data_IF_340628083613
#
_entry.id   IF_340628083613
#
_cell.length_a   1.000
_cell.length_b   1.000
_cell.length_c   1.000
_cell.angle_alpha   90.00
_cell.angle_beta   90.00
_cell.angle_gamma   90.00
#
_symmetry.space_group_name_H-M   'P 1'
#
loop_
_entity.id
_entity.type
_entity.pdbx_description
1 polymer ?
#
# COMPACT_ATOMS: atom_id res chain seq x y z
N UNK A 1 13.72 7.37 -14.81
CA UNK A 1 14.93 6.90 -13.93
C UNK A 1 15.22 5.88 -14.13
N UNK A 2 16.21 5.19 -13.05
CA UNK A 2 16.28 3.62 -12.98
C UNK A 2 15.33 3.37 -12.01
N UNK A 3 14.66 2.04 -12.12
CA UNK A 3 13.73 1.77 -10.97
C UNK A 3 14.46 1.29 -9.93
N UNK A 4 15.47 1.28 -9.26
CA UNK A 4 16.41 1.27 -7.88
C UNK A 4 16.15 2.65 -7.31
N UNK A 5 15.71 3.67 -8.19
CA UNK A 5 16.25 4.79 -7.67
C UNK A 5 14.77 5.65 -7.15
N UNK A 6 13.33 4.82 -7.27
CA UNK A 6 12.03 4.84 -6.99
C UNK A 6 11.75 4.57 -5.97
N UNK A 7 11.20 5.19 -5.04
CA UNK A 7 10.68 5.09 -3.38
C UNK A 7 9.53 5.02 -3.25
N UNK A 8 8.94 4.34 -2.86
CA UNK A 8 7.20 4.32 -2.25
C UNK A 8 7.31 5.35 -1.80
N UNK A 9 5.79 5.66 -1.33
CA UNK A 9 5.23 7.14 -0.78
C UNK A 9 6.44 8.04 -1.31
N UNK A 10 7.05 8.17 -2.09
CA UNK A 10 7.54 9.84 -2.68
C UNK A 10 6.78 10.10 -3.79
N UNK A 11 7.31 11.61 -4.24
CA UNK A 11 6.49 11.97 -5.27
C UNK A 11 7.79 12.79 -6.51
N UNK A 12 7.43 12.21 -7.53
CA UNK A 12 7.85 12.16 -8.80
C UNK A 12 7.17 13.27 -9.98
N UNK A 13 7.82 13.92 -11.04
CA UNK A 13 7.15 14.03 -12.07
C UNK A 13 7.15 12.95 -13.09
N UNK A 14 6.09 12.78 -13.38
CA UNK A 14 6.07 11.41 -14.32
C UNK A 14 5.25 11.99 -16.12
N UNK A 15 5.91 11.41 -16.81
CA UNK A 15 5.18 11.48 -18.40
C UNK A 15 4.42 10.13 -18.42
N UNK A 16 3.01 11.00 -18.17
CA UNK A 16 1.86 9.82 -18.50
C UNK A 16 1.57 10.43 -20.48
N UNK A 17 2.15 10.61 -21.08
CA UNK A 17 1.99 10.57 -22.50
C UNK A 17 2.99 9.36 -23.16
N UNK A 18 2.26 8.69 -24.82
CA UNK A 18 1.60 8.72 -25.20
C UNK A 18 0.67 8.20 -24.46
N UNK A 19 -1.20 8.39 -24.37
CA UNK A 19 -2.40 8.11 -23.72
C UNK A 19 -3.03 8.37 -24.79
N UNK A 20 -4.52 7.69 -25.01
CA UNK A 20 -5.77 7.70 -25.60
C UNK A 20 -6.26 9.16 -25.40
N UNK A 21 -7.61 9.41 -25.97
CA UNK A 21 -8.25 10.76 -26.06
C UNK A 21 -9.10 10.39 -24.30
N UNK A 22 -9.06 11.22 -23.37
CA UNK A 22 -10.07 11.14 -22.15
C UNK A 22 -9.06 10.91 -21.06
N UNK A 23 -7.65 10.16 -21.61
CA UNK A 23 -6.74 9.63 -20.39
C UNK A 23 -6.65 10.64 -19.82
N UNK A 24 -5.43 10.42 -18.58
CA UNK A 24 -4.93 11.59 -18.04
C UNK A 24 -3.37 11.63 -18.42
N UNK A 25 -3.46 12.62 -19.20
CA UNK A 25 -2.09 12.93 -20.44
C UNK A 25 -1.43 14.38 -19.52
N UNK A 26 -0.01 14.15 -20.19
CA UNK A 26 0.98 15.30 -20.08
C UNK A 26 2.07 14.91 -19.10
N UNK A 27 2.59 15.89 -18.61
CA UNK A 27 3.48 15.72 -17.52
C UNK A 27 2.91 16.35 -16.38
N UNK A 28 2.94 15.09 -15.54
CA UNK A 28 2.40 15.78 -13.83
C UNK A 28 3.05 15.21 -12.61
N UNK A 29 3.13 15.64 -11.45
CA UNK A 29 3.54 14.88 -10.03
C UNK A 29 2.67 14.09 -9.85
N UNK A 30 2.85 12.59 -9.59
CA UNK A 30 2.39 11.52 -9.02
C UNK A 30 3.36 10.99 -7.92
N UNK A 31 2.85 10.64 -6.89
CA UNK A 31 2.92 9.51 -6.12
C UNK A 31 2.95 8.43 -6.42
N UNK A 32 3.75 8.02 -5.73
CA UNK A 32 4.17 6.00 -5.98
C UNK A 32 3.67 5.43 -4.56
N UNK A 33 2.46 4.75 -4.75
CA UNK A 33 1.95 3.52 -4.32
C UNK A 33 2.67 2.22 -3.73
N UNK A 34 3.23 2.23 -4.96
CA UNK A 34 3.90 0.35 -4.93
C UNK A 34 4.52 0.42 -5.88
N UNK A 35 5.88 -0.34 -6.02
CA UNK A 35 6.69 -0.88 -6.94
C UNK A 35 6.21 -2.36 -7.66
N UNK A 36 6.12 -2.71 -8.55
CA UNK A 36 6.03 -4.15 -9.16
C UNK A 36 6.97 -5.05 -9.14
N UNK A 37 6.50 -6.33 -9.12
CA UNK A 37 7.72 -7.38 -9.18
C UNK A 37 8.27 -7.64 -10.19
N UNK A 38 7.78 -7.17 -11.72
CA UNK A 38 8.69 -6.87 -12.57
C UNK A 38 10.17 -6.08 -12.83
N UNK A 39 10.25 -5.54 -11.42
CA UNK A 39 11.10 -4.70 -11.60
C UNK A 39 11.26 -3.61 -12.44
N UNK A 40 10.29 -3.03 -13.14
CA UNK A 40 10.22 -2.51 -14.01
C UNK A 40 9.36 -1.27 -13.71
N UNK A 41 8.06 -1.42 -13.52
CA UNK A 41 7.24 -0.41 -13.04
C UNK A 41 6.41 0.12 -11.97
N UNK A 42 6.01 0.95 -12.09
CA UNK A 42 5.06 1.44 -10.25
C UNK A 42 3.79 2.02 -10.98
N UNK A 43 3.10 1.31 -9.40
CA UNK A 43 1.69 2.16 -9.79
C UNK A 43 2.03 3.39 -8.77
N UNK A 44 1.25 4.52 -9.66
CA UNK A 44 1.23 5.44 -9.36
C UNK A 44 0.01 6.60 -9.26
N UNK A 45 -0.30 7.16 -8.06
CA UNK A 45 -1.51 8.28 -7.95
C UNK A 45 -1.18 9.37 -8.98
N UNK A 46 -1.82 9.86 -9.93
CA UNK A 46 -1.41 11.37 -10.27
C UNK A 46 -1.92 12.92 -9.50
N UNK A 47 -1.09 13.52 -9.68
CA UNK A 47 -1.47 14.78 -8.92
C UNK A 47 -1.47 15.94 -9.91
N UNK A 48 -2.33 17.34 -9.72
CA UNK A 48 -2.49 18.09 -10.17
C UNK A 48 -2.60 19.19 -9.88
N UNK A 49 -2.43 20.48 -10.07
CA UNK A 49 -2.70 21.78 -9.76
C UNK A 49 -3.92 22.51 -9.87
N UNK A 50 -4.51 21.25 -10.80
CA UNK A 50 -5.89 22.24 -11.08
C UNK A 50 -7.50 21.80 -10.12
N UNK A 51 -8.21 22.59 -9.41
CA UNK A 51 -9.20 22.07 -8.96
C UNK A 51 -10.37 21.63 -9.74
N UNK A 52 -10.54 21.14 -10.83
CA UNK A 52 -11.50 20.91 -11.95
C UNK A 52 -11.73 19.79 -11.61
N UNK A 53 -12.86 19.14 -10.91
CA UNK A 53 -13.54 17.83 -10.48
C UNK A 53 -12.76 17.49 -8.95
N UNK A 54 -12.68 18.05 -8.11
CA UNK A 54 -12.60 18.39 -6.31
C UNK A 54 -13.89 17.52 -5.82
N UNK A 55 -13.70 16.57 -5.47
CA UNK A 55 -15.59 15.73 -4.95
C UNK A 55 -15.95 14.93 -5.77
N UNK A 56 -15.38 14.81 -6.76
CA UNK A 56 -16.20 13.84 -7.79
C UNK A 56 -14.93 12.98 -8.65
N UNK A 57 -13.82 13.43 -8.59
CA UNK A 57 -12.68 12.42 -9.03
C UNK A 57 -11.04 12.75 -8.30
N UNK A 58 -11.25 13.96 -7.71
CA UNK A 58 -9.86 14.62 -7.11
C UNK A 58 -10.34 14.80 -5.55
N UNK A 59 -9.84 14.67 -4.56
CA UNK A 59 -9.74 15.47 -3.35
C UNK A 59 -8.41 16.62 -3.27
N UNK A 60 -8.91 17.39 -2.79
CA UNK A 60 -7.64 18.46 -2.37
C UNK A 60 -6.94 18.46 -1.34
N UNK A 61 -5.88 18.46 -1.75
CA UNK A 61 -4.18 18.19 -0.55
C UNK A 61 -4.12 19.18 0.41
N UNK A 62 -4.02 20.53 -0.76
CA UNK A 62 -3.23 21.78 -0.65
C UNK A 62 -1.96 21.95 -0.96
N UNK A 63 -0.96 22.69 -0.41
CA UNK A 63 0.45 23.23 -0.60
C UNK A 63 1.26 21.99 0.04
N UNK A 64 2.22 21.76 -0.43
CA UNK A 64 2.70 20.30 0.16
C UNK A 64 4.16 20.79 0.54
N UNK A 65 4.44 20.82 1.91
CA UNK A 65 6.09 21.31 2.22
C UNK A 65 6.90 21.35 1.50
N UNK A 66 7.00 19.50 1.33
CA UNK A 66 8.18 19.06 0.66
C UNK A 66 8.29 19.45 -1.17
N UNK A 67 7.86 19.93 -1.35
CA UNK A 67 7.49 20.18 -2.86
C UNK A 67 8.75 20.95 -3.42
N UNK A 68 9.33 21.16 -4.41
CA UNK A 68 10.26 22.26 -4.58
C UNK A 68 9.45 23.60 -4.54
N UNK A 69 10.20 24.77 -4.51
CA UNK A 69 10.09 26.20 -3.76
C UNK A 69 9.03 26.76 -5.47
N UNK A 70 9.24 26.05 -6.21
CA UNK A 70 8.58 26.79 -7.69
C UNK A 70 6.84 25.92 -8.00
N UNK A 71 6.52 24.69 -7.49
CA UNK A 71 5.86 24.26 -6.83
C UNK A 71 4.62 24.26 -5.75
N UNK A 72 5.43 24.54 -4.38
CA UNK A 72 5.17 24.30 -3.19
C UNK A 72 4.02 25.75 -3.11
N UNK A 73 4.02 26.81 -3.75
CA UNK A 73 2.87 27.88 -3.73
C UNK A 73 1.49 27.17 -4.29
N UNK A 74 1.51 26.03 -4.94
CA UNK A 74 0.25 26.14 -5.47
C UNK A 74 -0.55 24.72 -4.73
N UNK A 75 -2.00 24.96 -4.86
CA UNK A 75 -2.53 23.67 -4.23
C UNK A 75 -2.73 22.57 -4.81
N UNK A 76 -2.46 21.64 -4.46
CA UNK A 76 -2.08 20.14 -4.84
C UNK A 76 -3.19 19.17 -4.62
N UNK A 77 -3.79 18.65 -5.61
CA UNK A 77 -5.57 17.74 -5.70
C UNK A 77 -4.48 16.34 -6.41
N UNK A 78 -5.27 15.30 -5.59
CA UNK A 78 -4.90 13.82 -5.79
C UNK A 78 -6.13 13.57 -6.63
N UNK A 79 -5.32 12.82 -8.17
CA UNK A 79 -6.96 12.31 -8.88
C UNK A 79 -6.36 10.77 -8.24
N UNK A 80 -7.99 10.80 -7.77
CA UNK A 80 -7.77 9.14 -6.91
C UNK A 80 -8.11 8.37 -7.84
N UNK A 81 -9.11 8.45 -8.80
CA UNK A 81 -9.42 7.58 -10.31
C UNK A 81 -9.04 6.98 -11.97
N UNK A 82 -7.79 8.09 -11.83
CA UNK A 82 -6.68 8.02 -12.73
C UNK A 82 -5.46 6.98 -11.93
N UNK A 83 -5.36 6.10 -11.08
CA UNK A 83 -4.23 5.44 -10.53
C UNK A 83 -3.78 4.50 -11.73
N UNK A 84 -2.75 4.38 -11.86
CA UNK A 84 -2.12 3.79 -13.24
C UNK A 84 -0.53 3.23 -12.63
N UNK A 85 -0.63 1.78 -13.70
CA UNK A 85 0.91 1.28 -13.82
C UNK A 85 1.76 2.44 -14.60
N UNK A 86 2.56 2.45 -14.23
CA UNK A 86 3.50 3.24 -15.24
C UNK A 86 4.98 2.95 -15.13
N UNK A 87 5.84 3.07 -16.21
CA UNK A 87 7.81 2.26 -16.83
C UNK A 87 8.39 3.43 -15.87
N UNK A 88 9.29 2.67 -15.31
CA UNK A 88 10.52 3.68 -14.11
C UNK A 88 11.13 4.44 -15.26
N UNK A 89 11.01 4.57 -16.50
CA UNK A 89 11.58 5.35 -17.65
C UNK A 89 10.97 6.51 -17.94
N UNK A 90 9.52 6.77 -17.26
CA UNK A 90 8.34 7.62 -17.35
C UNK A 90 9.08 8.95 -16.26
N UNK A 91 9.98 8.63 -15.25
CA UNK A 91 9.98 9.20 -13.92
C UNK A 91 11.36 10.06 -13.91
N UNK A 92 10.91 11.61 -13.18
CA UNK A 92 11.60 12.05 -13.49
C UNK A 92 11.98 13.01 -12.23
N UNK A 93 12.53 12.93 -11.63
CA UNK A 93 13.04 13.41 -10.36
C UNK A 93 12.98 15.25 -10.16
N UNK A 94 12.33 15.23 -8.91
CA UNK A 94 11.93 16.66 -8.95
C UNK A 94 13.38 17.43 -8.51
N UNK A 95 13.88 18.56 -8.70
CA UNK A 95 14.95 19.68 -8.75
C UNK A 95 14.38 21.04 -8.63
N UNK A 96 15.51 21.24 -7.05
CA UNK A 96 15.57 22.68 -6.49
C UNK A 96 16.92 23.08 -7.42
N UNK A 97 16.84 24.42 -8.31
CA UNK A 97 17.96 24.46 -8.85
C UNK A 97 18.73 22.85 -9.63
N UNK A 98 19.72 23.07 -9.28
CA UNK A 98 20.60 21.53 -9.85
C UNK A 98 20.40 20.15 -9.06
N UNK A 99 19.70 20.54 -7.92
CA UNK A 99 20.05 19.33 -6.75
C UNK A 99 18.68 18.82 -7.12
N UNK A 100 18.81 17.54 -6.89
CA UNK A 100 17.58 16.95 -6.53
C UNK A 100 16.56 16.97 -5.11
N UNK A 101 15.61 17.06 -5.36
CA UNK A 101 14.62 17.20 -4.36
C UNK A 101 14.03 16.04 -4.10
N UNK A 102 13.92 15.33 -2.73
CA UNK A 102 13.30 14.27 -2.43
C UNK A 102 11.96 14.52 -1.87
N UNK A 103 10.81 14.17 -1.88
CA UNK A 103 9.43 14.93 -1.56
C UNK A 103 8.46 13.24 -0.94
N UNK A 104 8.69 13.16 0.39
CA UNK A 104 8.13 11.76 0.61
C UNK A 104 6.91 12.95 1.02
N UNK A 105 5.54 11.64 0.82
CA UNK A 105 4.43 11.97 1.22
C UNK A 105 4.17 11.47 2.32
N UNK A 106 3.76 12.54 3.70
CA UNK A 106 2.78 11.59 4.90
C UNK A 106 2.29 11.01 4.82
N UNK A 107 2.68 9.82 6.10
CA UNK A 107 1.89 8.56 5.98
C UNK A 107 0.66 8.24 5.58
N UNK A 108 0.05 9.20 6.96
CA UNK A 108 -1.92 9.19 7.02
C UNK A 108 -2.68 9.66 5.65
N UNK A 109 -1.85 11.16 4.87
CA UNK A 109 -2.37 11.25 3.66
C UNK A 109 -2.04 10.47 2.52
N UNK A 110 -1.05 9.41 2.48
CA UNK A 110 -1.13 8.31 1.60
C UNK A 110 -1.59 7.29 2.14
N UNK A 111 -1.62 6.84 2.72
CA UNK A 111 -2.82 6.02 3.96
C UNK A 111 -4.61 6.08 2.94
N UNK A 112 -4.37 7.57 3.38
CA UNK A 112 -5.85 7.65 3.04
C UNK A 112 -6.01 7.54 1.69
N UNK A 113 -4.88 7.93 0.80
CA UNK A 113 -5.33 8.17 -0.60
C UNK A 113 -5.51 6.62 -1.19
N UNK A 114 -4.51 5.95 -0.31
CA UNK A 114 -4.83 4.22 -0.85
C UNK A 114 -5.90 3.73 -0.30
N UNK A 115 -7.04 4.16 0.14
CA UNK A 115 -8.04 4.02 0.96
C UNK A 115 -9.02 4.50 -0.02
N UNK A 116 -8.87 5.91 -0.68
CA UNK A 116 -10.05 6.09 -1.99
C UNK A 116 -9.47 5.26 -2.64
N UNK A 117 -8.12 5.05 -3.44
CA UNK A 117 -8.25 3.93 -4.66
C UNK A 117 -9.00 3.28 -4.11
N UNK A 118 -8.71 2.30 -3.10
CA UNK A 118 -9.69 1.06 -3.19
C UNK A 118 -10.85 1.50 -3.38
N UNK A 119 -11.64 2.06 -2.57
CA UNK A 119 -13.49 2.32 -2.72
C UNK A 119 -13.33 2.50 -4.16
N UNK A 120 -12.62 3.51 -4.61
CA UNK A 120 -12.62 3.80 -6.47
C UNK A 120 -12.70 2.22 -7.17
N UNK A 121 -12.06 1.52 -6.99
CA UNK A 121 -11.97 0.49 -7.77
C UNK A 121 -12.82 -0.46 -7.23
N UNK A 122 -13.55 -0.54 -5.84
CA UNK A 122 -14.93 -1.20 -6.22
C UNK A 122 -15.74 -0.17 -5.91
N UNK A 123 -16.23 0.92 -6.71
CA UNK A 123 -17.34 1.80 -6.38
C UNK A 123 -18.51 1.44 -7.53
N UNK A 124 -18.41 0.40 -8.09
CA UNK A 124 -19.40 0.13 -9.24
C UNK A 124 -20.41 -1.13 -8.34
N UNK A 125 -19.39 -1.62 -7.57
CA UNK A 125 -19.72 -3.32 -6.87
C UNK A 125 -20.54 -3.31 -5.91
N UNK A 126 -21.95 -3.92 -5.98
CA UNK A 126 -23.19 -4.20 -5.13
C UNK A 126 -23.23 -3.52 -3.76
N UNK A 127 -23.32 -3.45 -3.09
CA UNK A 127 -23.25 -2.70 -1.70
C UNK A 127 -22.56 -4.14 -0.19
N UNK A 128 -23.59 -5.34 -1.01
CA UNK A 128 -23.54 -6.80 0.17
C UNK A 128 -21.73 -7.05 -0.54
N UNK A 129 -21.61 -7.36 -2.00
CA UNK A 129 -20.61 -7.59 -2.73
C UNK A 129 -19.31 -7.18 -1.93
N UNK A 130 -19.31 -5.49 -2.29
CA UNK A 130 -18.42 -4.97 -1.71
C UNK A 130 -17.84 -4.98 -0.15
N UNK A 131 -18.98 -4.95 0.68
CA UNK A 131 -18.40 -5.47 1.77
C UNK A 131 -17.87 -6.81 2.20
N UNK A 132 -18.24 -8.05 1.09
CA UNK A 132 -17.43 -9.34 1.14
C UNK A 132 -16.13 -8.96 0.62
N UNK A 133 -16.01 -8.49 -0.53
CA UNK A 133 -14.37 -7.91 -0.81
C UNK A 133 -13.06 -7.22 0.52
N UNK A 134 -13.95 -6.77 1.38
CA UNK A 134 -13.28 -5.86 1.56
C UNK A 134 -13.43 -6.83 3.46
N UNK A 135 -14.11 -7.56 3.65
CA UNK A 135 -14.01 -8.44 4.92
C UNK A 135 -13.37 -9.77 4.42
N UNK A 136 -12.90 -10.10 3.18
CA UNK A 136 -11.92 -11.06 2.90
C UNK A 136 -10.76 -10.78 2.89
N UNK A 137 -10.59 -9.37 2.31
CA UNK A 137 -9.60 -8.52 2.45
C UNK A 137 -8.67 -8.67 3.86
N UNK A 138 -9.28 -8.34 4.79
CA UNK A 138 -9.22 -7.99 6.48
C UNK A 138 -9.23 -9.19 6.67
N UNK A 139 -9.64 -10.26 6.74
CA UNK A 139 -9.69 -11.66 7.01
C UNK A 139 -8.32 -12.19 6.59
N UNK A 140 -7.81 -11.82 5.42
CA UNK A 140 -6.66 -12.35 5.14
C UNK A 140 -5.53 -11.97 5.43
N UNK A 141 -5.82 -10.51 6.00
CA UNK A 141 -4.42 -9.55 6.33
C UNK A 141 -4.20 -10.10 7.74
N UNK A 142 -5.51 -10.32 8.95
CA UNK A 142 -5.65 -11.25 10.03
C UNK A 142 -4.99 -12.44 9.51
N UNK A 143 -4.93 -13.36 9.00
CA UNK A 143 -4.29 -14.32 8.70
C UNK A 143 -2.85 -14.54 8.39
N UNK A 144 -2.26 -13.67 7.50
CA UNK A 144 -0.81 -13.10 7.77
C UNK A 144 0.28 -12.98 8.89
N UNK A 145 -1.29 -11.94 9.69
CA UNK A 145 -0.31 -11.62 10.84
C UNK A 145 -0.14 -12.92 12.14
N UNK A 146 -1.15 -13.50 11.40
CA UNK A 146 -1.01 -14.67 12.69
C UNK A 146 0.03 -15.07 11.98
N UNK A 147 0.15 -15.75 10.87
CA UNK A 147 0.84 -16.30 10.44
C UNK A 147 2.61 -15.82 11.09
N UNK A 148 2.77 -14.83 10.67
CA UNK A 148 4.23 -14.05 11.04
C UNK A 148 4.54 -14.44 12.42
N UNK A 149 3.41 -14.18 13.66
CA UNK A 149 3.45 -14.79 14.94
C UNK A 149 3.67 -16.45 15.30
N UNK A 150 3.21 -17.23 14.40
CA UNK A 150 3.56 -18.59 14.05
C UNK A 150 4.68 -18.63 14.18
N UNK A 151 5.37 -18.00 13.28
CA UNK A 151 6.79 -18.16 12.76
C UNK A 151 7.48 -17.51 13.51
N UNK A 152 7.33 -16.67 14.72
CA UNK A 152 7.69 -16.21 15.47
C UNK A 152 8.49 -17.28 16.89
N UNK A 153 7.09 -17.99 17.10
CA UNK A 153 7.03 -18.96 17.97
C UNK A 153 7.74 -20.08 17.55
N UNK A 154 7.75 -20.57 16.11
CA UNK A 154 9.27 -21.55 15.82
C UNK A 154 10.04 -21.38 16.04
N UNK A 155 10.83 -19.91 15.89
CA UNK A 155 12.27 -19.19 16.28
C UNK A 155 12.13 -19.44 17.04
N UNK A 156 11.20 -19.15 18.49
CA UNK A 156 11.25 -19.31 19.54
C UNK A 156 11.59 -20.35 20.64
N UNK A 157 10.67 -20.91 20.32
CA UNK A 157 11.40 -22.93 20.48
C UNK A 157 12.14 -22.93 19.60
N UNK A 158 13.10 -23.05 18.81
CA UNK A 158 14.35 -23.71 18.59
C UNK A 158 15.45 -22.88 19.12
N UNK A 159 15.32 -21.92 20.20
CA UNK A 159 16.42 -21.66 20.88
C UNK A 159 16.63 -22.39 22.16
N UNK A 160 17.52 -22.58 22.45
CA UNK A 160 18.36 -23.61 23.93
C UNK A 160 17.51 -23.37 25.30
N UNK A 161 17.43 -22.23 25.29
CA UNK A 161 16.19 -21.75 26.41
C UNK A 161 15.18 -21.42 25.78
N UNK A 162 14.07 -21.70 25.47
CA UNK A 162 12.42 -21.01 24.83
C UNK A 162 11.55 -19.78 26.00
N UNK A 163 11.57 -18.65 25.71
CA UNK A 163 11.15 -17.97 26.54
C UNK A 163 9.24 -18.70 26.67
N UNK A 164 8.83 -19.32 27.98
CA UNK A 164 7.53 -20.02 27.82
C UNK A 164 6.60 -19.03 27.73
N UNK A 165 6.72 -18.28 28.72
CA UNK A 165 5.82 -17.05 28.74
C UNK A 165 5.64 -15.98 27.50
N UNK A 166 6.21 -15.90 27.16
CA UNK A 166 6.19 -15.22 25.25
C UNK A 166 5.63 -15.92 24.46
N UNK A 167 6.07 -17.40 24.75
CA UNK A 167 5.39 -18.32 23.74
C UNK A 167 3.60 -18.28 24.01
N UNK A 168 3.30 -18.37 25.26
CA UNK A 168 1.74 -18.28 25.67
C UNK A 168 1.41 -17.19 25.31
N UNK A 169 1.82 -15.93 25.25
CA UNK A 169 1.12 -14.27 25.19
C UNK A 169 1.02 -14.60 23.45
N UNK A 170 2.02 -14.98 22.53
CA UNK A 170 1.78 -14.93 21.09
C UNK A 170 0.86 -16.30 21.09
N UNK A 171 0.70 -17.07 21.37
CA UNK A 171 -0.34 -18.24 21.28
C UNK A 171 -2.10 -17.69 21.27
N UNK A 172 -1.87 -16.64 22.58
CA UNK A 172 -2.66 -15.91 23.20
C UNK A 172 -3.89 -14.96 21.84
N UNK A 173 -2.43 -14.24 21.11
CA UNK A 173 -2.60 -13.75 20.24
C UNK A 173 -3.39 -14.27 18.77
N UNK A 174 -2.80 -14.96 18.63
CA UNK A 174 -2.81 -15.71 17.32
C UNK A 174 -4.45 -16.28 17.49
N UNK A 175 -4.10 -16.93 18.87
CA UNK A 175 -6.25 -17.33 19.23
C UNK A 175 -7.17 -16.41 18.90
N UNK A 176 -7.43 -15.04 19.88
CA UNK A 176 -7.77 -14.08 19.34
C UNK A 176 -7.80 -13.45 17.91
N UNK A 177 -6.84 -13.52 16.96
CA UNK A 177 -6.51 -13.13 15.96
C UNK A 177 -7.78 -13.73 14.77
N UNK A 178 -7.41 -15.29 14.99
CA UNK A 178 -8.39 -16.46 14.19
C UNK A 178 -9.40 -16.77 14.71
N UNK A 179 -10.05 -15.96 15.57
CA UNK A 179 -11.61 -15.99 16.46
C UNK A 179 -12.33 -16.37 15.04
N UNK A 180 -13.16 -16.80 14.68
CA UNK A 180 -14.13 -16.77 13.70
C UNK A 180 -13.75 -16.12 12.50
N UNK A 181 -12.82 -16.58 12.19
CA UNK A 181 -12.27 -15.88 10.74
C UNK A 181 -11.73 -17.69 9.73
N UNK A 182 -12.80 -17.84 8.95
CA UNK A 182 -12.47 -18.52 8.14
C UNK A 182 -11.05 -18.88 7.35
N UNK A 183 -10.63 -19.84 7.74
CA UNK A 183 -9.01 -19.79 6.32
C UNK A 183 -8.83 -21.15 6.62
N UNK A 184 -7.32 -21.38 5.33
CA UNK A 184 -7.14 -22.56 4.63
C UNK A 184 -5.93 -21.90 4.84
N UNK A 185 -4.48 -22.74 4.88
CA UNK A 185 -2.89 -22.68 5.14
C UNK A 185 -2.44 -23.44 3.74
N UNK A 186 -1.82 -23.19 2.93
CA UNK A 186 -0.85 -23.36 1.84
C UNK A 186 -0.17 -24.47 2.95
N UNK A 187 0.30 -25.52 1.78
CA UNK A 187 1.33 -26.97 1.96
C UNK A 187 2.11 -26.17 2.69
N UNK A 188 3.12 -25.22 2.44
CA UNK A 188 4.11 -24.44 2.76
C UNK A 188 4.57 -24.14 3.98
N UNK A 189 3.25 -23.85 4.50
CA UNK A 189 2.72 -23.21 6.02
C UNK A 189 2.28 -24.52 6.76
N UNK A 190 1.89 -25.34 6.55
CA UNK A 190 1.70 -26.93 6.70
C UNK A 190 3.29 -27.54 7.50
N UNK A 191 3.96 -27.28 6.38
CA UNK A 191 5.13 -28.24 6.49
C UNK A 191 6.39 -27.38 7.20
N UNK A 192 6.11 -26.28 7.43
CA UNK A 192 6.44 -25.33 8.63
C UNK A 192 6.32 -25.38 10.00
N UNK A 193 5.08 -26.43 10.14
CA UNK A 193 4.31 -26.27 11.32
C UNK A 193 3.22 -25.33 12.32
N UNK A 194 3.14 -24.32 10.89
CA UNK A 194 2.20 -23.16 11.46
C UNK A 194 0.89 -23.81 11.86
N UNK A 195 0.38 -24.89 10.98
CA UNK A 195 -1.24 -25.36 11.45
C UNK A 195 -1.05 -25.77 13.23
N UNK A 196 0.23 -26.73 13.40
CA UNK A 196 0.02 -27.08 15.11
C UNK A 196 0.31 -25.96 15.68
N UNK A 197 1.01 -25.06 15.47
CA UNK A 197 0.51 -23.81 15.93
C UNK A 197 -0.79 -23.07 16.24
N UNK A 198 -1.02 -22.87 15.22
CA UNK A 198 -2.79 -22.30 14.85
C UNK A 198 -3.80 -23.85 16.06
N UNK A 199 -3.75 -24.59 15.50
CA UNK A 199 -4.42 -25.75 16.41
C UNK A 199 -3.79 -25.67 18.32
N UNK A 200 -2.53 -25.53 18.55
CA UNK A 200 -2.42 -25.65 19.85
C UNK A 200 -3.33 -24.23 20.61
N UNK A 201 -2.76 -22.75 20.04
CA UNK A 201 -3.61 -21.69 19.88
C UNK A 201 -5.05 -22.06 20.13
N UNK A 202 -6.03 -22.72 19.79
CA UNK A 202 -7.60 -23.08 19.43
C UNK A 202 -7.94 -23.24 21.14
N UNK A 203 -6.74 -24.55 21.26
CA UNK A 203 -6.79 -25.00 22.87
C UNK A 203 -7.06 -24.26 23.82
N UNK A 204 -5.83 -22.91 23.88
CA UNK A 204 -6.18 -22.07 25.00
C UNK A 204 -7.50 -21.65 25.26
#
# INVERSE_FOLDING_TARGET
>A
MRFSDIKEGYIYNVIFDPVRNCEFNGKHLAVVFKKNHDKETAIVMPLTSSPSGVGANKIKLGPMDCLPVSLKRNDTYAVYNQIRTVNADRFIALKEGTMIKECKMEKDVLYHLMYLSLRELVFNVPQDDRIGILKYAYETELISKAKDIGYQIVKLRKKGEPDKKLIDELLLQIKEIIKNVPYSLEEKFVADGIEAIFDEAKKL
#
